data_IF_696941937099
#
_entry.id   IF_696941937099
#
_cell.length_a   1.000
_cell.length_b   1.000
_cell.length_c   1.000
_cell.angle_alpha   90.00
_cell.angle_beta   90.00
_cell.angle_gamma   90.00
#
_symmetry.space_group_name_H-M   'P 1'
#
loop_
_entity.id
_entity.type
_entity.pdbx_description
1 polymer ?
#
# COMPACT_ATOMS: atom_id res chain seq x y z
N UNK A 1 -8.81 34.18 -2.67
CA UNK A 1 -9.61 33.02 -3.74
C UNK A 1 -8.88 33.52 -5.36
N UNK A 2 -8.95 34.51 -5.44
CA UNK A 2 -8.70 35.25 -6.60
C UNK A 2 -7.24 34.86 -7.39
N UNK A 3 -6.53 34.54 -6.25
CA UNK A 3 -4.99 34.37 -6.77
C UNK A 3 -4.54 33.29 -7.57
N UNK A 4 -5.87 31.94 -6.83
CA UNK A 4 -5.76 30.80 -7.54
C UNK A 4 -6.19 30.33 -9.06
N UNK A 5 -6.80 31.97 -9.19
CA UNK A 5 -7.55 31.68 -10.82
C UNK A 5 -6.70 32.15 -11.43
N UNK A 6 -5.52 32.65 -11.12
CA UNK A 6 -4.60 33.53 -12.43
C UNK A 6 -4.55 34.49 -12.49
N UNK A 7 -3.73 35.32 -13.31
CA UNK A 7 -3.77 36.38 -13.35
C UNK A 7 -4.80 37.39 -13.83
N UNK A 8 -5.53 36.82 -14.56
CA UNK A 8 -6.82 37.35 -15.36
C UNK A 8 -7.88 37.72 -14.16
N UNK A 9 -8.23 36.83 -13.11
CA UNK A 9 -9.17 36.97 -12.36
C UNK A 9 -8.87 37.98 -11.31
N UNK A 10 -9.88 39.16 -10.73
CA UNK A 10 -9.70 39.69 -9.37
C UNK A 10 -10.83 39.50 -8.69
N UNK A 11 -10.92 39.54 -7.35
CA UNK A 11 -11.68 39.26 -6.19
C UNK A 11 -12.73 39.83 -6.31
N UNK A 12 -12.88 41.05 -7.02
CA UNK A 12 -14.63 41.97 -7.57
C UNK A 12 -15.12 41.15 -9.07
N UNK A 13 -14.49 40.36 -9.66
CA UNK A 13 -14.92 39.99 -10.88
C UNK A 13 -15.53 38.66 -10.13
N UNK A 14 -14.77 37.92 -9.52
CA UNK A 14 -15.04 36.56 -8.47
C UNK A 14 -16.66 36.83 -7.86
N UNK A 15 -16.63 38.62 -6.83
CA UNK A 15 -17.69 38.51 -6.65
C UNK A 15 -19.21 38.77 -7.51
N UNK A 16 -18.64 39.12 -8.26
CA UNK A 16 -19.76 39.41 -9.64
C UNK A 16 -20.25 38.16 -9.60
N UNK A 17 -19.57 36.99 -9.99
CA UNK A 17 -19.94 35.87 -10.70
C UNK A 17 -20.82 35.20 -9.88
N UNK A 18 -20.30 35.00 -8.14
CA UNK A 18 -20.79 34.68 -7.54
C UNK A 18 -22.34 34.58 -6.60
N UNK A 19 -22.42 36.27 -7.15
CA UNK A 19 -24.07 36.72 -7.32
C UNK A 19 -25.20 36.34 -8.54
N UNK A 20 -24.40 36.01 -9.39
CA UNK A 20 -25.17 35.03 -10.50
C UNK A 20 -25.66 33.86 -10.41
N UNK A 21 -26.68 33.86 -10.26
CA UNK A 21 -27.59 32.43 -10.43
C UNK A 21 -27.14 31.65 -11.57
N UNK A 22 -26.97 32.50 -13.09
CA UNK A 22 -26.78 31.47 -14.45
C UNK A 22 -25.69 31.94 -14.65
N UNK A 23 -24.28 31.46 -15.13
CA UNK A 23 -22.93 31.12 -15.72
C UNK A 23 -23.48 30.88 -17.29
N UNK A 24 -22.82 31.73 -17.77
CA UNK A 24 -22.49 31.27 -19.62
C UNK A 24 -22.06 30.27 -19.97
N UNK A 25 -21.63 29.46 -20.87
CA UNK A 25 -21.00 28.19 -21.31
C UNK A 25 -20.22 28.51 -21.37
N UNK A 26 -19.35 29.53 -22.17
CA UNK A 26 -17.63 29.92 -22.44
C UNK A 26 -17.06 30.78 -21.04
N UNK A 27 -17.87 31.35 -20.16
CA UNK A 27 -17.31 31.24 -19.17
C UNK A 27 -16.73 30.21 -18.21
N UNK A 28 -18.12 29.06 -18.15
CA UNK A 28 -17.23 27.94 -17.20
C UNK A 28 -16.61 27.16 -17.94
N UNK A 29 -16.35 27.10 -18.85
CA UNK A 29 -15.20 26.81 -19.76
C UNK A 29 -13.86 26.94 -19.14
N UNK A 30 -13.77 28.86 -19.22
CA UNK A 30 -12.67 29.17 -18.64
C UNK A 30 -12.41 28.80 -17.49
N UNK A 31 -13.35 28.88 -16.46
CA UNK A 31 -13.12 28.67 -15.13
C UNK A 31 -12.89 27.52 -14.94
N UNK A 32 -12.87 26.17 -15.65
CA UNK A 32 -13.23 24.92 -15.72
C UNK A 32 -11.64 24.65 -15.82
N UNK A 33 -11.12 25.66 -17.09
CA UNK A 33 -10.08 25.51 -17.48
C UNK A 33 -8.82 25.82 -15.92
N UNK A 34 -8.91 26.67 -15.82
CA UNK A 34 -8.47 27.79 -14.35
C UNK A 34 -8.32 26.42 -13.30
N UNK A 35 -9.44 25.65 -12.89
CA UNK A 35 -9.32 24.76 -11.95
C UNK A 35 -9.41 23.56 -11.86
N UNK A 36 -8.65 23.20 -13.51
CA UNK A 36 -8.56 21.88 -13.87
C UNK A 36 -9.44 20.64 -13.53
N UNK A 37 -10.55 21.37 -13.71
CA UNK A 37 -11.85 20.67 -13.27
C UNK A 37 -12.75 20.58 -14.46
N UNK A 38 -13.25 19.19 -14.85
CA UNK A 38 -13.88 18.94 -16.57
C UNK A 38 -15.52 19.93 -16.10
N UNK A 39 -15.98 20.32 -17.18
CA UNK A 39 -17.15 21.60 -17.31
C UNK A 39 -18.81 20.94 -16.85
N UNK A 40 -18.51 19.71 -17.18
CA UNK A 40 -19.93 18.40 -16.61
C UNK A 40 -20.00 18.35 -15.44
N UNK A 41 -18.97 18.79 -14.33
CA UNK A 41 -19.12 18.79 -12.79
C UNK A 41 -19.90 19.87 -12.49
N UNK A 42 -19.98 20.87 -13.12
CA UNK A 42 -20.53 21.72 -12.99
C UNK A 42 -21.91 21.76 -12.81
N UNK A 43 -22.60 20.59 -13.80
CA UNK A 43 -23.69 20.21 -14.02
C UNK A 43 -24.60 19.19 -13.46
N UNK A 44 -24.00 18.72 -12.60
CA UNK A 44 -23.89 17.41 -11.87
C UNK A 44 -25.25 17.87 -10.38
N UNK A 45 -26.08 16.85 -9.89
CA UNK A 45 -26.76 17.64 -8.82
C UNK A 45 -25.83 17.31 -7.86
N UNK A 46 -26.13 18.31 -6.32
CA UNK A 46 -25.19 18.00 -5.72
C UNK A 46 -25.19 16.90 -4.58
N UNK A 47 -25.78 16.29 -4.79
CA UNK A 47 -26.09 14.67 -4.04
C UNK A 47 -25.03 13.77 -4.82
N UNK A 48 -24.81 13.71 -6.38
CA UNK A 48 -23.82 13.20 -7.02
C UNK A 48 -22.46 13.77 -6.45
N UNK A 49 -22.46 15.43 -6.49
CA UNK A 49 -21.17 15.86 -6.61
C UNK A 49 -20.09 15.63 -5.24
N UNK A 50 -21.34 15.69 -4.22
CA UNK A 50 -20.79 15.52 -3.24
C UNK A 50 -19.67 13.57 -3.06
N UNK A 51 -20.87 12.47 -3.94
CA UNK A 51 -20.16 11.17 -4.08
C UNK A 51 -19.02 11.31 -4.82
N UNK A 52 -18.73 12.10 -5.43
CA UNK A 52 -17.66 11.96 -6.71
C UNK A 52 -16.33 12.85 -5.49
N UNK A 53 -16.31 13.79 -5.14
CA UNK A 53 -15.81 14.78 -4.68
C UNK A 53 -15.37 14.16 -3.08
N UNK A 54 -15.91 13.81 -2.28
CA UNK A 54 -15.94 12.82 -1.14
C UNK A 54 -14.74 11.26 -1.28
N UNK A 55 -15.42 10.82 -2.41
CA UNK A 55 -14.63 9.33 -3.21
C UNK A 55 -13.41 10.50 -3.46
N UNK A 56 -12.98 10.83 -4.26
CA UNK A 56 -11.59 11.93 -4.53
C UNK A 56 -11.15 12.17 -3.20
N UNK A 57 -11.56 12.34 -2.32
CA UNK A 57 -11.13 12.92 -0.91
C UNK A 57 -11.02 11.92 0.04
N UNK A 58 -11.45 10.65 -0.62
CA UNK A 58 -10.77 9.33 0.55
C UNK A 58 -9.11 9.00 -0.25
N UNK A 59 -8.23 9.74 0.37
CA UNK A 59 -6.72 9.53 0.31
C UNK A 59 -6.78 7.68 -0.10
N UNK A 60 -5.85 7.93 -0.59
CA UNK A 60 -5.38 5.83 -1.36
C UNK A 60 -4.97 5.31 -0.20
N UNK A 61 -5.32 5.37 1.22
CA UNK A 61 -5.71 4.65 2.23
C UNK A 61 -6.99 3.45 2.24
N UNK A 62 -5.89 2.47 2.53
CA UNK A 62 -6.74 0.84 1.95
C UNK A 62 -7.17 0.70 0.72
N UNK A 63 -6.10 1.01 -0.03
CA UNK A 63 -5.86 -0.41 -0.98
C UNK A 63 -5.73 -2.40 -0.52
N UNK A 64 -6.78 -2.65 -0.13
CA UNK A 64 -6.68 -3.79 0.64
C UNK A 64 -5.68 -4.88 0.36
N UNK A 65 -5.57 -4.84 -1.21
CA UNK A 65 -3.94 -5.20 -1.80
C UNK A 65 -3.01 -4.86 -1.23
N UNK A 66 -2.32 -3.96 -0.55
CA UNK A 66 -1.13 -3.52 0.25
C UNK A 66 -0.77 -4.58 1.41
N UNK A 67 -2.22 -4.51 2.26
CA UNK A 67 -2.28 -5.29 3.25
C UNK A 67 -2.17 -6.86 3.46
N UNK A 68 -2.80 -7.32 1.92
CA UNK A 68 -2.73 -8.65 1.59
C UNK A 68 -1.17 -9.07 0.87
N UNK A 69 -0.59 -8.25 0.37
CA UNK A 69 0.84 -9.05 0.13
C UNK A 69 1.55 -8.66 1.31
N UNK A 70 1.40 -7.47 1.98
CA UNK A 70 2.07 -8.01 3.10
C UNK A 70 2.17 -8.80 4.09
N UNK A 71 0.98 -9.68 4.28
CA UNK A 71 0.55 -10.74 5.12
C UNK A 71 1.22 -11.62 4.71
N UNK A 72 1.31 -12.13 2.66
CA UNK A 72 1.73 -13.09 1.95
C UNK A 72 3.22 -13.18 2.03
N UNK A 73 3.70 -11.81 2.40
CA UNK A 73 5.41 -11.65 2.64
C UNK A 73 5.90 -12.38 3.64
N UNK A 74 4.47 -12.42 4.83
CA UNK A 74 5.18 -12.63 6.63
C UNK A 74 4.98 -14.16 6.19
N UNK A 75 3.57 -14.74 5.94
CA UNK A 75 3.59 -15.89 5.42
C UNK A 75 5.06 -16.63 4.78
N UNK A 76 5.12 -16.00 4.02
CA UNK A 76 6.29 -17.05 3.07
C UNK A 76 7.71 -16.89 4.14
N UNK A 77 8.01 -15.95 4.92
CA UNK A 77 9.36 -16.01 5.51
C UNK A 77 9.06 -16.92 6.86
N UNK A 78 7.59 -17.10 7.57
CA UNK A 78 7.64 -17.77 8.67
C UNK A 78 7.44 -19.48 8.18
N UNK A 79 7.09 -19.41 6.82
CA UNK A 79 6.92 -20.57 6.35
C UNK A 79 8.55 -21.63 6.20
N UNK A 80 9.54 -20.68 5.73
CA UNK A 80 10.52 -20.73 5.30
C UNK A 80 11.62 -20.85 6.86
N UNK A 81 11.01 -20.00 7.73
CA UNK A 81 11.59 -20.15 9.03
C UNK A 81 11.11 -21.87 10.07
N UNK A 82 9.72 -21.76 9.48
CA UNK A 82 9.78 -23.39 10.10
C UNK A 82 10.94 -25.13 9.66
N UNK A 83 10.70 -24.10 8.13
CA UNK A 83 11.53 -25.52 7.13
C UNK A 83 13.21 -25.60 7.77
N UNK A 84 13.32 -24.22 8.12
CA UNK A 84 14.97 -24.48 8.61
C UNK A 84 15.14 -25.15 9.92
N UNK A 85 14.24 -24.85 10.88
CA UNK A 85 13.93 -25.41 12.06
C UNK A 85 13.90 -26.78 11.77
N UNK A 86 12.92 -27.35 10.91
CA UNK A 86 12.85 -28.72 10.80
C UNK A 86 14.51 -29.10 10.06
N UNK A 87 15.28 -28.91 9.26
CA UNK A 87 16.54 -28.78 8.53
C UNK A 87 17.63 -28.99 9.64
N UNK A 88 17.25 -28.21 10.59
CA UNK A 88 17.92 -28.29 11.80
C UNK A 88 18.05 -29.55 12.47
N UNK A 89 17.23 -29.80 13.18
CA UNK A 89 16.43 -31.08 14.03
C UNK A 89 16.92 -32.26 13.34
N UNK A 90 16.51 -32.29 11.85
CA UNK A 90 17.11 -33.88 10.91
C UNK A 90 18.69 -33.68 11.03
N UNK A 91 19.47 -32.89 10.98
CA UNK A 91 21.01 -32.35 10.88
C UNK A 91 21.47 -32.69 12.49
N UNK A 92 21.19 -32.40 13.09
CA UNK A 92 21.31 -32.50 14.76
C UNK A 92 20.80 -34.30 15.09
N UNK A 93 19.54 -34.75 14.89
CA UNK A 93 19.59 -36.46 14.57
C UNK A 93 20.42 -36.66 13.91
N UNK A 94 21.01 -36.90 12.79
CA UNK A 94 21.79 -37.45 12.12
C UNK A 94 23.32 -37.06 12.94
N UNK A 95 23.66 -36.08 13.15
CA UNK A 95 25.23 -36.04 14.00
C UNK A 95 24.85 -37.25 15.36
N UNK A 96 23.67 -37.03 16.05
CA UNK A 96 23.31 -37.91 17.37
C UNK A 96 23.76 -39.31 16.81
N UNK A 97 23.13 -39.78 15.65
CA UNK A 97 23.35 -41.01 15.06
C UNK A 97 24.94 -41.69 14.71
N UNK A 98 25.81 -40.44 14.01
CA UNK A 98 27.12 -40.71 13.72
C UNK A 98 27.68 -40.57 15.05
N UNK A 99 27.49 -39.94 16.26
CA UNK A 99 28.40 -39.83 17.31
C UNK A 99 27.87 -41.11 18.07
N UNK A 100 26.46 -41.71 18.26
CA UNK A 100 26.59 -43.03 18.49
C UNK A 100 27.47 -43.86 18.41
N UNK A 101 27.48 -43.83 16.94
CA UNK A 101 28.30 -44.97 16.26
C UNK A 101 29.95 -44.80 16.26
N UNK A 102 30.38 -43.89 16.71
CA UNK A 102 31.41 -43.39 17.07
C UNK A 102 32.28 -44.19 18.81
N UNK A 103 31.18 -43.67 19.65
CA UNK A 103 31.56 -44.79 20.98
C UNK A 103 30.99 -45.62 21.12
N UNK A 104 30.59 -46.23 20.05
CA UNK A 104 30.84 -48.23 20.13
C UNK A 104 32.11 -48.86 20.06
N UNK A 105 33.05 -48.03 18.74
CA UNK A 105 34.30 -47.97 18.51
C UNK A 105 35.59 -47.87 19.74
N UNK A 106 35.34 -47.20 20.15
CA UNK A 106 36.23 -46.17 21.02
C UNK A 106 36.20 -46.96 23.00
N UNK A 107 35.61 -47.96 23.13
CA UNK A 107 35.33 -49.30 24.29
C UNK A 107 35.94 -50.47 23.64
N UNK A 108 36.19 -50.89 22.92
CA UNK A 108 36.90 -51.73 22.28
C UNK A 108 38.24 -51.94 21.77
N UNK A 109 39.30 -50.44 22.82
CA UNK A 109 40.87 -50.47 22.08
C UNK A 109 41.53 -50.08 23.58
N UNK A 110 40.77 -51.15 24.67
CA UNK A 110 41.71 -50.85 25.93
C UNK A 110 41.73 -52.62 26.28
N UNK A 111 42.09 -53.60 25.94
CA UNK A 111 43.18 -54.61 26.26
C UNK A 111 43.50 -55.08 25.21
N UNK A 112 44.47 -55.37 25.41
CA UNK A 112 45.78 -56.05 24.73
C UNK A 112 47.19 -55.27 24.55
N UNK A 113 47.77 -55.40 25.55
CA UNK A 113 49.44 -55.00 25.37
C UNK A 113 49.74 -56.01 26.33
N UNK A 114 51.04 -56.61 25.75
CA UNK A 114 51.49 -58.32 26.51
C UNK A 114 52.23 -58.10 27.82
#
# INVERSE_FOLDING_TARGET
>A
MAFILGKNWNQQKISYWEGRHKIEISTLNEISHVLQVPVWIFQIPENIFNGIVLQIQKPIILDDYFYMQKIVELYERLLQSERERYALLEAVEWVKCATSSSESKESTNQSFDF
#
